data_IF_323020879670
#
_entry.id   IF_323020879670
#
_cell.length_a   1.000
_cell.length_b   1.000
_cell.length_c   1.000
_cell.angle_alpha   90.00
_cell.angle_beta   90.00
_cell.angle_gamma   90.00
#
_symmetry.space_group_name_H-M   'P 1'
#
loop_
_entity.id
_entity.type
_entity.pdbx_description
1 polymer ?
#
# COMPACT_ATOMS: atom_id res chain seq x y z
N UNK A 1 -8.98 3.32 25.25
CA UNK A 1 -8.18 3.10 24.68
C UNK A 1 -7.65 4.82 24.33
N UNK A 2 -6.38 5.27 24.24
CA UNK A 2 -5.85 6.20 24.09
C UNK A 2 -5.87 7.12 22.79
N UNK A 3 -6.47 8.51 22.72
CA UNK A 3 -6.81 8.62 20.97
C UNK A 3 -5.64 8.27 19.97
N UNK A 4 -4.60 8.31 19.82
CA UNK A 4 -3.28 7.74 19.24
C UNK A 4 -3.52 6.53 18.90
N UNK A 5 -4.13 5.38 19.31
CA UNK A 5 -4.47 3.72 19.51
C UNK A 5 -5.19 3.45 17.97
N UNK A 6 -6.58 4.67 18.09
CA UNK A 6 -7.82 4.92 17.01
C UNK A 6 -6.78 5.32 15.95
N UNK A 7 -6.34 6.08 16.08
CA UNK A 7 -5.71 6.81 14.12
C UNK A 7 -4.91 5.92 14.11
N UNK A 8 -4.18 5.21 15.10
CA UNK A 8 -2.98 3.96 14.20
C UNK A 8 -3.97 3.05 13.77
N UNK A 9 -5.11 2.78 14.32
CA UNK A 9 -6.07 1.54 13.74
C UNK A 9 -6.88 1.91 12.65
N UNK A 10 -7.38 2.94 12.44
CA UNK A 10 -7.80 4.02 11.21
C UNK A 10 -6.75 3.35 10.19
N UNK A 11 -5.78 3.81 10.26
CA UNK A 11 -4.50 4.28 9.01
C UNK A 11 -3.86 2.72 8.79
N UNK A 12 -3.75 1.76 9.69
CA UNK A 12 -4.00 0.22 9.13
C UNK A 12 -4.93 -0.46 8.50
N UNK A 13 -6.03 -0.02 9.01
CA UNK A 13 -7.33 -0.39 7.89
C UNK A 13 -7.35 -0.03 7.14
N UNK A 14 -7.07 1.15 6.68
CA UNK A 14 -7.33 1.89 4.98
C UNK A 14 -5.71 1.43 4.46
N UNK A 15 -4.60 1.25 4.97
CA UNK A 15 -3.39 0.49 4.33
C UNK A 15 -3.95 -1.32 4.09
N UNK A 16 -4.75 -1.77 4.80
CA UNK A 16 -5.01 -2.84 4.17
C UNK A 16 -6.33 -2.67 3.47
N UNK A 17 -7.02 -2.22 3.58
CA UNK A 17 -8.24 -1.98 2.18
C UNK A 17 -7.72 -1.84 1.10
N UNK A 18 -6.49 -1.06 1.24
CA UNK A 18 -6.19 -0.22 -0.23
C UNK A 18 -5.68 -1.72 -0.73
N UNK A 19 -4.30 -2.46 -0.27
CA UNK A 19 -3.92 -3.69 -0.91
C UNK A 19 -5.22 -4.72 -1.48
N UNK A 20 -6.54 -4.46 -0.54
CA UNK A 20 -7.08 -5.32 -1.00
C UNK A 20 -8.03 -5.48 -1.84
N UNK A 21 -8.21 -3.59 -1.98
CA UNK A 21 -8.55 -3.52 -3.28
C UNK A 21 -7.78 -3.28 -4.90
N UNK A 22 -6.44 -3.23 -4.65
CA UNK A 22 -5.42 -3.14 -5.71
C UNK A 22 -5.45 -4.77 -6.12
N UNK A 23 -5.16 -5.48 -5.08
CA UNK A 23 -4.99 -7.16 -5.83
C UNK A 23 -5.80 -7.55 -6.58
N UNK A 24 -7.42 -7.12 -7.22
CA UNK A 24 -8.05 -7.63 -8.37
C UNK A 24 -7.35 -6.34 -9.61
N UNK A 25 -7.28 -5.35 -9.37
CA UNK A 25 -7.04 -4.80 -10.59
C UNK A 25 -5.61 -5.49 -11.12
N UNK A 26 -4.41 -5.34 -9.90
CA UNK A 26 -3.32 -6.30 -10.31
C UNK A 26 -3.25 -7.49 -11.23
N UNK A 27 -4.12 -7.84 -10.65
CA UNK A 27 -4.22 -9.74 -11.01
C UNK A 27 -4.91 -9.52 -12.75
N UNK A 28 -5.21 -8.57 -12.98
CA UNK A 28 -5.98 -8.36 -14.46
C UNK A 28 -4.51 -7.84 -15.01
N UNK A 29 -4.12 -6.64 -14.75
CA UNK A 29 -2.92 -5.90 -14.97
C UNK A 29 -1.84 -6.87 -15.43
N UNK A 30 -1.83 -7.93 -14.51
CA UNK A 30 -0.27 -8.85 -14.65
C UNK A 30 -1.43 -10.28 -16.02
N UNK A 31 -2.32 -10.33 -16.03
CA UNK A 31 -3.15 -10.97 -17.43
C UNK A 31 -2.79 -10.38 -18.84
N UNK A 32 -3.45 -8.96 -18.68
CA UNK A 32 -2.49 -8.26 -20.10
C UNK A 32 -1.29 -7.88 -20.63
N UNK A 33 -0.86 -7.70 -19.15
CA UNK A 33 0.76 -8.07 -19.55
C UNK A 33 1.41 -9.76 -19.79
N UNK A 34 0.58 -10.53 -20.38
CA UNK A 34 1.07 -11.68 -19.95
C UNK A 34 1.77 -12.23 -21.13
N UNK A 35 1.72 -11.35 -22.29
CA UNK A 35 2.47 -12.04 -23.74
C UNK A 35 3.92 -11.35 -23.59
N UNK A 36 4.20 -10.18 -22.07
CA UNK A 36 5.34 -9.60 -22.05
C UNK A 36 6.55 -10.31 -21.73
N UNK A 37 8.06 -10.07 -21.51
CA UNK A 37 8.50 -10.75 -20.49
C UNK A 37 8.34 -10.26 -19.50
N UNK A 38 8.60 -11.90 -18.77
CA UNK A 38 8.43 -11.67 -17.17
C UNK A 38 8.52 -10.93 -16.81
N UNK A 39 9.81 -9.53 -16.67
CA UNK A 39 10.37 -8.95 -16.05
C UNK A 39 9.59 -7.51 -16.03
N UNK A 40 8.79 -7.68 -17.40
CA UNK A 40 8.50 -6.05 -17.22
C UNK A 40 6.91 -6.31 -16.47
N UNK A 41 6.73 -7.46 -17.12
CA UNK A 41 5.05 -8.35 -16.53
C UNK A 41 5.14 -7.88 -14.98
N UNK A 42 5.89 -8.18 -14.46
CA UNK A 42 6.26 -8.06 -12.69
C UNK A 42 6.69 -6.45 -12.65
N UNK A 43 7.37 -5.70 -13.15
CA UNK A 43 7.29 -4.21 -13.51
C UNK A 43 6.18 -3.23 -13.31
N UNK A 44 5.60 -3.93 -14.60
CA UNK A 44 4.12 -2.94 -14.79
C UNK A 44 3.17 -2.96 -13.80
N UNK A 45 2.77 -4.67 -13.66
CA UNK A 45 1.98 -5.24 -12.51
C UNK A 45 2.34 -4.10 -11.27
N UNK A 46 3.34 -4.32 -10.64
CA UNK A 46 3.61 -4.09 -9.51
C UNK A 46 3.35 -1.73 -9.91
N UNK A 47 4.02 -1.58 -10.73
CA UNK A 47 3.51 0.20 -10.87
C UNK A 47 2.26 0.61 -10.90
N UNK A 48 1.20 -0.50 -11.80
CA UNK A 48 -0.31 -0.80 -11.60
C UNK A 48 -0.82 -0.66 -10.18
N UNK A 49 -0.26 -1.75 -9.38
CA UNK A 49 -0.88 -2.16 -7.94
C UNK A 49 -0.62 -0.38 -7.01
N UNK A 50 0.50 0.12 -7.00
CA UNK A 50 0.63 1.00 -6.37
C UNK A 50 0.00 2.18 -7.02
N UNK A 51 -0.17 2.24 -8.06
CA UNK A 51 -1.09 3.20 -8.42
C UNK A 51 -2.58 3.20 -7.55
N UNK A 52 -3.06 1.66 -8.00
CA UNK A 52 -4.57 1.61 -7.28
C UNK A 52 -4.35 1.30 -6.08
N UNK A 53 -3.26 1.41 -5.39
CA UNK A 53 -3.60 1.33 -3.79
C UNK A 53 -3.12 2.86 -3.22
N UNK A 54 -2.65 3.92 -3.48
CA UNK A 54 -2.27 4.66 -3.08
C UNK A 54 -3.39 5.88 -3.39
N UNK A 55 -4.17 5.21 -4.70
CA UNK A 55 -5.69 5.87 -5.16
C UNK A 55 -6.87 5.41 -3.75
N UNK A 56 -6.86 4.14 -3.43
CA UNK A 56 -7.63 3.43 -2.47
C UNK A 56 -7.51 4.08 -1.35
N UNK A 57 -6.09 4.13 -0.74
CA UNK A 57 -5.31 4.54 0.32
C UNK A 57 -5.91 5.81 0.80
N UNK A 58 -5.38 6.67 -0.22
CA UNK A 58 -5.38 8.61 -0.13
C UNK A 58 -7.01 8.39 -0.12
N UNK A 59 -7.91 8.01 -0.64
CA UNK A 59 -9.46 8.39 -0.91
C UNK A 59 -9.87 8.08 0.66
N UNK A 60 -9.92 6.86 1.15
CA UNK A 60 -10.01 6.56 2.53
C UNK A 60 -9.72 7.45 3.60
N UNK A 61 -8.25 7.68 3.13
CA UNK A 61 -7.83 8.37 4.55
C UNK A 61 -8.32 10.12 4.26
N UNK A 62 -8.83 10.48 3.40
CA UNK A 62 -9.29 11.65 3.14
C UNK A 62 -10.91 11.83 4.15
N UNK A 63 -11.68 10.50 3.70
CA UNK A 63 -13.22 10.39 3.96
C UNK A 63 -12.50 10.26 5.54
N UNK A 64 -11.91 9.48 6.43
CA UNK A 64 -12.05 9.46 7.45
C UNK A 64 -11.32 10.73 8.33
N UNK A 65 -10.98 11.58 7.67
CA UNK A 65 -10.10 12.90 8.17
C UNK A 65 -10.42 14.27 7.42
N UNK A 66 -11.63 13.97 6.61
CA UNK A 66 -12.33 15.00 5.56
C UNK A 66 -12.50 16.36 6.52
N UNK A 67 -13.28 16.02 8.22
CA UNK A 67 -13.41 17.80 9.14
C UNK A 67 -12.18 18.32 9.06
N UNK A 68 -10.49 17.54 9.24
CA UNK A 68 -9.31 18.61 9.45
C UNK A 68 -9.12 19.09 7.96
N UNK A 69 -9.98 18.63 7.16
CA UNK A 69 -9.24 19.80 6.06
C UNK A 69 -10.08 20.58 5.35
N UNK A 70 -11.44 20.98 6.07
CA UNK A 70 -11.75 22.33 5.51
C UNK A 70 -11.97 23.43 6.47
N UNK A 71 -11.25 24.30 5.51
CA UNK A 71 -11.04 26.09 6.42
C UNK A 71 -12.51 26.32 6.69
N UNK A 72 -12.18 27.52 7.34
CA UNK A 72 -13.36 28.22 8.05
C UNK A 72 -14.35 29.06 7.32
N UNK A 73 -13.62 29.25 5.78
CA UNK A 73 -14.42 29.47 4.52
C UNK A 73 -15.62 28.34 4.10
N UNK A 74 -15.12 27.44 4.36
CA UNK A 74 -16.07 25.96 3.84
C UNK A 74 -14.95 25.32 2.49
N UNK A 75 -13.82 26.24 1.91
CA UNK A 75 -13.00 25.25 1.14
C UNK A 75 -12.17 24.39 1.71
N UNK A 76 -11.34 23.69 0.83
CA UNK A 76 -10.67 22.51 0.75
C UNK A 76 -8.95 22.74 1.20
N UNK A 77 -8.25 22.30 2.44
CA UNK A 77 -6.93 22.73 2.82
C UNK A 77 -6.21 21.61 1.93
N UNK A 78 -6.64 21.47 0.69
CA UNK A 78 -5.62 20.40 -0.16
C UNK A 78 -4.00 20.59 0.33
N UNK A 79 -3.44 21.73 0.82
CA UNK A 79 -1.88 21.87 0.71
C UNK A 79 -1.58 20.98 2.31
N UNK A 80 -2.89 21.10 3.07
CA UNK A 80 -2.49 20.32 4.54
C UNK A 80 -2.84 18.70 4.17
N UNK A 81 -3.76 18.25 3.62
CA UNK A 81 -3.97 16.89 2.89
C UNK A 81 -2.94 16.44 2.07
N UNK A 82 -2.39 16.92 0.85
CA UNK A 82 -1.16 16.75 -0.06
C UNK A 82 0.38 16.34 0.89
N UNK A 83 0.26 17.88 1.95
CA UNK A 83 0.94 17.30 3.14
C UNK A 83 1.32 15.90 3.69
N UNK A 84 0.25 15.69 4.67
CA UNK A 84 -0.12 14.83 5.28
C UNK A 84 0.09 13.35 4.91
N UNK A 85 -0.22 13.14 3.66
CA UNK A 85 -0.53 11.93 2.57
C UNK A 85 1.06 11.79 2.72
N UNK A 86 1.67 12.64 1.91
CA UNK A 86 3.33 12.42 2.26
C UNK A 86 4.08 12.03 3.34
N UNK A 87 3.67 12.96 4.81
CA UNK A 87 4.16 12.64 5.72
C UNK A 87 3.69 10.94 5.79
N UNK A 88 2.54 10.69 5.61
CA UNK A 88 2.50 9.45 6.63
C UNK A 88 2.70 7.98 5.20
N UNK A 89 2.85 8.61 3.87
CA UNK A 89 3.95 7.59 3.27
C UNK A 89 5.05 7.48 3.23
N UNK A 90 5.67 8.57 3.67
CA UNK A 90 7.26 8.28 3.56
C UNK A 90 7.30 7.82 5.37
N UNK A 91 6.26 7.63 6.06
CA UNK A 91 6.99 6.98 7.47
C UNK A 91 6.70 5.27 7.02
N UNK A 92 5.76 5.49 6.29
CA UNK A 92 5.53 3.68 5.89
C UNK A 92 6.93 3.17 5.16
N UNK A 93 8.01 4.15 5.14
CA UNK A 93 9.05 4.28 3.51
C UNK A 93 9.91 2.74 4.10
N UNK A 94 10.47 2.14 4.97
CA UNK A 94 11.08 0.64 5.26
C UNK A 94 9.91 -0.63 4.78
N UNK A 95 8.65 -0.25 5.19
CA UNK A 95 7.74 -1.42 4.95
C UNK A 95 7.77 -1.45 3.02
N UNK A 96 7.42 0.07 2.84
CA UNK A 96 7.00 0.07 1.05
C UNK A 96 8.72 -0.42 0.49
N UNK A 97 9.57 -0.03 0.91
CA UNK A 97 10.77 -0.58 0.18
C UNK A 97 10.90 -2.60 0.27
N UNK A 98 10.68 -2.64 1.67
CA UNK A 98 10.30 -4.18 1.58
C UNK A 98 9.10 -5.00 0.71
N UNK A 99 8.21 -4.39 0.60
CA UNK A 99 7.09 -4.75 -0.17
C UNK A 99 7.55 -4.67 -1.98
N UNK A 100 7.91 -3.50 -2.35
CA UNK A 100 8.88 -3.47 -3.40
C UNK A 100 9.39 -4.87 -3.83
N UNK A 101 10.15 -4.61 -3.15
CA UNK A 101 11.07 -6.02 -3.43
C UNK A 101 10.88 -7.27 -3.48
N UNK A 102 9.92 -7.29 -2.77
CA UNK A 102 9.69 -9.20 -2.34
C UNK A 102 8.38 -9.76 -3.25
N UNK A 103 7.64 -8.20 -3.57
CA UNK A 103 6.76 -8.67 -4.49
C UNK A 103 6.84 -8.55 -5.94
N UNK A 104 8.07 -7.87 -6.33
CA UNK A 104 8.74 -7.99 -7.63
C UNK A 104 9.30 -8.96 -7.52
N UNK A 105 9.98 -10.08 -7.15
CA UNK A 105 10.80 -11.19 -6.98
C UNK A 105 9.76 -12.23 -7.40
N UNK A 106 8.92 -12.27 -6.07
CA UNK A 106 8.11 -13.16 -6.15
C UNK A 106 7.34 -13.67 -7.43
N UNK A 107 6.80 -12.29 -8.49
CA UNK A 107 5.81 -12.23 -9.46
C UNK A 107 7.14 -12.88 -10.53
N UNK A 108 8.06 -12.11 -10.45
CA UNK A 108 9.09 -12.31 -11.52
C UNK A 108 9.47 -13.75 -11.60
N UNK A 109 9.57 -14.41 -10.41
CA UNK A 109 9.93 -15.86 -10.27
C UNK A 109 8.26 -16.89 -9.94
N UNK A 110 7.41 -16.53 -10.22
CA UNK A 110 6.07 -17.24 -10.51
C UNK A 110 6.33 -17.21 -11.84
N UNK A 111 6.18 -15.95 -12.35
CA UNK A 111 6.11 -16.05 -14.29
C UNK A 111 7.22 -16.76 -14.87
N UNK A 112 8.69 -17.08 -14.03
CA UNK A 112 9.52 -17.90 -14.66
C UNK A 112 8.93 -19.44 -14.21
N UNK A 113 8.39 -19.91 -13.70
CA UNK A 113 8.33 -21.06 -13.72
C UNK A 113 6.72 -21.44 -14.30
N UNK A 114 6.12 -20.69 -14.96
CA UNK A 114 5.17 -20.78 -15.74
C UNK A 114 3.88 -20.90 -15.63
N UNK A 115 3.41 -19.98 -14.12
CA UNK A 115 2.31 -19.87 -13.77
C UNK A 115 1.63 -18.57 -14.30
N UNK A 116 0.55 -18.74 -14.09
CA UNK A 116 -0.54 -17.84 -14.99
C UNK A 116 -0.14 -16.77 -15.10
N UNK A 117 -0.19 -15.00 -15.01
CA UNK A 117 0.04 -14.60 -14.69
C UNK A 117 -0.88 -14.12 -13.63
N UNK A 118 -2.31 -13.52 -14.18
CA UNK A 118 -3.15 -13.45 -12.88
C UNK A 118 -3.01 -14.12 -11.52
N UNK A 119 -2.69 -15.39 -11.47
CA UNK A 119 -2.36 -16.33 -10.32
C UNK A 119 -1.27 -15.80 -9.72
N UNK A 120 0.06 -15.51 -10.68
CA UNK A 120 1.13 -14.79 -9.93
C UNK A 120 1.12 -13.72 -9.61
N UNK A 121 0.50 -12.88 -10.08
CA UNK A 121 0.15 -11.27 -9.03
C UNK A 121 -0.65 -11.74 -7.90
N UNK A 122 -1.67 -12.49 -8.05
CA UNK A 122 -2.68 -12.46 -6.46
C UNK A 122 -1.18 -13.31 -5.38
N UNK A 123 -0.82 -14.19 -5.75
CA UNK A 123 0.17 -15.13 -4.75
C UNK A 123 0.78 -13.96 -4.33
N UNK A 124 1.85 -13.56 -4.85
CA UNK A 124 2.75 -12.49 -4.87
C UNK A 124 2.35 -11.28 -3.88
N UNK A 125 1.34 -10.91 -4.60
CA UNK A 125 0.84 -9.81 -3.59
C UNK A 125 0.27 -9.98 -2.13
N UNK A 126 -0.20 -11.58 -2.18
CA UNK A 126 -0.88 -11.96 -0.97
C UNK A 126 0.48 -12.11 0.45
N UNK A 127 1.74 -12.88 -0.96
CA UNK A 127 2.50 -12.94 0.40
C UNK A 127 3.23 -12.03 0.87
N UNK A 128 3.52 -10.49 -0.42
CA UNK A 128 4.15 -9.24 0.50
C UNK A 128 3.25 -8.48 1.15
N UNK A 129 1.89 -8.85 0.91
CA UNK A 129 1.56 -8.17 1.93
C UNK A 129 1.57 -8.72 3.68
N UNK A 130 1.38 -9.78 3.95
CA UNK A 130 1.86 -10.31 4.98
C UNK A 130 3.01 -10.11 5.81
N UNK A 131 4.41 -10.33 4.92
CA UNK A 131 5.67 -9.54 5.14
C UNK A 131 5.80 -8.15 5.12
N UNK A 132 4.78 -7.20 4.60
CA UNK A 132 4.52 -5.83 4.94
C UNK A 132 4.42 -5.26 6.23
N UNK A 133 3.42 -6.06 6.08
CA UNK A 133 2.50 -6.34 7.89
C UNK A 133 3.39 -6.75 9.30
N UNK A 134 4.25 -7.43 8.79
CA UNK A 134 5.57 -7.87 9.69
C UNK A 134 6.15 -6.80 9.62
N UNK A 135 6.66 -6.82 8.75
CA UNK A 135 8.13 -5.01 8.83
C UNK A 135 7.27 -4.05 9.53
N UNK A 136 6.30 -3.46 9.22
CA UNK A 136 5.66 -2.28 10.12
C UNK A 136 5.79 -2.53 11.28
N UNK A 137 5.40 -3.55 11.80
CA UNK A 137 4.84 -3.77 12.98
C UNK A 137 6.18 -4.18 14.08
N UNK A 138 7.50 -4.46 13.02
CA UNK A 138 8.98 -4.77 13.67
C UNK A 138 9.30 -2.96 13.89
N UNK A 139 8.72 -2.14 12.45
CA UNK A 139 9.24 -1.18 12.52
C UNK A 139 8.81 0.08 13.40
N UNK A 140 7.82 -0.09 13.75
CA UNK A 140 7.45 0.58 15.26
C UNK A 140 7.76 0.09 16.72
N UNK A 141 7.68 -1.35 16.85
CA UNK A 141 8.33 -1.69 17.63
C UNK A 141 10.00 -1.66 18.11
N UNK A 142 10.63 -1.04 16.78
CA UNK A 142 11.77 -0.48 17.02
C UNK A 142 12.48 1.03 16.92
N UNK A 143 11.25 1.71 16.56
CA UNK A 143 11.47 2.93 16.40
C UNK A 143 10.87 3.22 17.78
N UNK A 144 10.16 2.69 18.84
CA UNK A 144 9.39 3.21 19.95
C UNK A 144 8.86 4.37 19.60
N UNK A 145 7.90 4.25 18.35
CA UNK A 145 7.15 5.46 18.17
C UNK A 145 6.55 5.85 18.97
N UNK A 146 5.65 5.05 19.74
CA UNK A 146 4.71 4.81 20.55
C UNK A 146 5.27 4.73 22.21
N UNK A 147 5.88 4.82 22.77
CA UNK A 147 6.78 4.79 23.94
C UNK A 147 5.77 5.85 24.67
N UNK A 148 4.93 5.06 25.57
CA UNK A 148 4.13 6.33 26.37
C UNK A 148 5.52 7.03 27.48
N UNK A 149 5.40 7.86 28.08
CA UNK A 149 5.59 8.45 29.18
C UNK A 149 5.02 7.88 30.25
#
# INVERSE_FOLDING_TARGET
>A
MKQKYQEYLKLNKNVFLGFLGSIIISAIAADYFGDQADYLNSSFTLIIDYVVFFSIFGGLYYFDNRKKYVLDNGQKDNKLLKSDLIKIISSLGVGEIVYTIVRWILQFYLLQIEYEPYMASIVSQSISLVVYMITLNFSVKLTKLYKDE
#
